data_IF_131609844761
#
_entry.id   IF_131609844761
#
_cell.length_a   1.000
_cell.length_b   1.000
_cell.length_c   1.000
_cell.angle_alpha   90.00
_cell.angle_beta   90.00
_cell.angle_gamma   90.00
#
_symmetry.space_group_name_H-M   'P 1'
#
loop_
_entity.id
_entity.type
_entity.pdbx_description
1 polymer ?
#
# COMPACT_ATOMS: atom_id res chain seq x y z
N UNK A 1 -12.51 60.10 21.55
CA UNK A 1 -11.99 59.26 20.44
C UNK A 1 -12.28 59.51 19.13
N UNK A 2 -10.96 59.37 18.70
CA UNK A 2 -11.13 60.03 17.34
C UNK A 2 -11.17 58.99 15.78
N UNK A 3 -12.39 59.04 15.27
CA UNK A 3 -12.98 58.05 13.98
C UNK A 3 -11.77 57.78 13.37
N UNK A 4 -10.77 58.64 12.81
CA UNK A 4 -9.72 58.59 12.17
C UNK A 4 -8.79 57.45 12.54
N UNK A 5 -8.61 57.01 14.16
CA UNK A 5 -7.98 55.47 14.23
C UNK A 5 -8.22 54.59 13.97
N UNK A 6 -9.62 54.26 14.18
CA UNK A 6 -10.64 53.40 14.11
C UNK A 6 -10.12 52.81 12.22
N UNK A 7 -10.15 53.42 11.12
CA UNK A 7 -10.12 53.17 10.18
C UNK A 7 -8.70 52.38 9.66
N UNK A 8 -7.65 52.75 10.53
CA UNK A 8 -6.06 52.88 10.02
C UNK A 8 -6.12 51.38 10.27
N UNK A 9 -6.57 50.84 11.32
CA UNK A 9 -6.48 49.35 11.87
C UNK A 9 -7.06 48.24 10.81
N UNK A 10 -7.88 48.20 9.96
CA UNK A 10 -8.73 47.05 9.58
C UNK A 10 -8.00 46.58 7.97
N UNK A 11 -7.38 47.81 7.43
CA UNK A 11 -6.24 47.03 5.95
C UNK A 11 -5.67 46.13 6.34
N UNK A 12 -4.70 45.73 7.05
CA UNK A 12 -3.47 44.61 7.41
C UNK A 12 -3.79 43.21 7.57
N UNK A 13 -5.12 42.61 7.94
CA UNK A 13 -5.37 41.99 7.86
C UNK A 13 -5.37 40.86 6.62
N UNK A 14 -5.81 41.41 5.27
CA UNK A 14 -5.90 40.25 4.42
C UNK A 14 -4.73 39.80 3.09
N UNK A 15 -3.93 39.84 3.72
CA UNK A 15 -2.54 39.86 2.86
C UNK A 15 -1.42 38.75 3.36
N UNK A 16 -2.60 38.09 4.25
CA UNK A 16 -1.75 37.23 4.96
C UNK A 16 -2.27 35.52 4.45
N UNK A 17 -3.08 35.05 3.42
CA UNK A 17 -3.27 33.86 3.03
C UNK A 17 -2.82 33.48 1.44
N UNK A 18 -2.07 34.24 1.31
CA UNK A 18 -1.41 34.09 -0.06
C UNK A 18 -0.61 32.77 -0.61
N UNK A 19 0.18 32.60 0.78
CA UNK A 19 1.29 30.98 0.87
C UNK A 19 1.18 30.10 0.97
N UNK A 20 -0.04 29.17 1.05
CA UNK A 20 -0.52 27.80 0.95
C UNK A 20 -0.43 26.93 -0.23
N UNK A 21 -0.65 27.95 -1.64
CA UNK A 21 -0.42 27.41 -2.68
C UNK A 21 0.60 26.64 -3.06
N UNK A 22 1.98 26.85 -2.63
CA UNK A 22 2.89 26.07 -3.12
C UNK A 22 3.72 24.91 -2.38
N UNK A 23 2.50 24.45 -1.91
CA UNK A 23 3.04 22.94 -1.66
C UNK A 23 2.88 22.29 -2.66
N UNK A 24 4.39 21.45 -3.33
CA UNK A 24 3.65 20.59 -4.40
C UNK A 24 2.93 19.59 -4.26
N UNK A 25 1.70 19.75 -4.96
CA UNK A 25 0.38 18.24 -4.76
C UNK A 25 1.39 16.88 -4.73
N UNK A 26 1.61 16.54 -3.25
CA UNK A 26 2.28 15.06 -3.50
C UNK A 26 1.62 14.17 -4.21
N UNK A 27 2.56 13.72 -4.90
CA UNK A 27 1.62 12.58 -6.31
C UNK A 27 1.59 11.20 -5.60
N UNK A 28 0.17 11.25 -5.33
CA UNK A 28 -0.31 9.95 -4.88
C UNK A 28 0.31 8.86 -5.41
N UNK A 29 1.09 8.18 -4.76
CA UNK A 29 2.13 6.65 -4.88
C UNK A 29 0.87 5.93 -5.02
N UNK A 30 1.37 5.38 -6.74
CA UNK A 30 -0.01 4.23 -6.81
C UNK A 30 0.71 2.65 -6.17
N UNK A 31 -0.38 1.95 -5.36
CA UNK A 31 -0.35 0.71 -4.93
C UNK A 31 -0.72 0.00 -5.45
N UNK A 32 0.07 -1.15 -5.38
CA UNK A 32 -0.81 -2.53 -5.51
C UNK A 32 -0.51 -3.78 -4.69
N UNK A 33 -1.81 -4.81 -5.47
CA UNK A 33 -1.80 -6.04 -4.77
C UNK A 33 -0.65 -6.72 -4.77
N UNK A 34 0.34 -7.17 -4.24
CA UNK A 34 1.20 -7.80 -4.37
C UNK A 34 1.63 -9.44 -3.57
N UNK A 35 0.80 -10.32 -4.37
CA UNK A 35 0.68 -11.43 -4.16
C UNK A 35 1.43 -12.19 -3.77
N UNK A 36 1.92 -13.22 -2.21
CA UNK A 36 2.60 -14.28 -2.18
C UNK A 36 4.23 -13.52 -1.53
N UNK A 37 3.95 -12.33 -0.81
CA UNK A 37 4.87 -11.50 -0.14
C UNK A 37 4.69 -11.93 1.64
N UNK A 38 3.99 -11.87 1.77
CA UNK A 38 2.75 -11.74 3.04
C UNK A 38 3.44 -12.63 3.74
N UNK A 39 4.27 -12.16 5.30
CA UNK A 39 4.47 -13.23 5.90
C UNK A 39 3.37 -13.66 7.02
N UNK A 40 3.90 -15.18 7.55
CA UNK A 40 2.34 -14.87 8.61
C UNK A 40 2.12 -13.92 9.55
N UNK A 41 0.75 -13.69 9.69
CA UNK A 41 -0.12 -12.58 10.32
C UNK A 41 0.33 -11.11 9.74
N UNK A 42 0.85 -10.79 8.29
CA UNK A 42 1.02 -9.83 7.99
C UNK A 42 0.56 -9.70 6.21
N UNK A 43 -0.51 -10.62 5.72
CA UNK A 43 -1.50 -9.99 4.73
C UNK A 43 -2.20 -9.33 5.46
N UNK A 44 -2.83 -8.17 4.34
CA UNK A 44 -3.59 -7.45 3.66
C UNK A 44 -5.44 -8.46 3.59
N UNK A 45 -6.36 -7.15 3.56
CA UNK A 45 -7.72 -8.02 3.63
C UNK A 45 -7.70 -8.59 2.36
N UNK A 46 -8.99 -9.41 2.44
CA UNK A 46 -9.58 -9.64 1.15
C UNK A 46 -8.73 -10.48 0.01
N UNK A 47 -8.39 -11.84 0.95
CA UNK A 47 -7.41 -12.86 -0.04
C UNK A 47 -8.48 -13.28 -1.04
N UNK A 48 -7.08 -14.14 -2.09
CA UNK A 48 -8.22 -14.70 -2.77
C UNK A 48 -9.05 -16.08 -2.96
N UNK A 49 -8.57 -16.83 -1.65
CA UNK A 49 -9.18 -17.65 -1.15
C UNK A 49 -10.36 -17.49 -0.54
N UNK A 50 -10.79 -16.71 -0.20
CA UNK A 50 -12.12 -16.14 0.56
C UNK A 50 -12.51 -16.48 2.16
N UNK A 51 -11.19 -17.28 2.45
CA UNK A 51 -10.97 -18.02 3.91
C UNK A 51 -10.75 -17.28 5.26
N UNK A 52 -10.66 -15.69 4.68
CA UNK A 52 -9.84 -14.88 5.40
C UNK A 52 -10.10 -13.54 4.63
N UNK A 53 -10.69 -12.39 5.39
CA UNK A 53 -11.49 -10.94 5.01
C UNK A 53 -10.15 -10.01 5.91
N UNK A 54 -9.63 -10.28 6.77
CA UNK A 54 -9.09 -9.50 7.98
C UNK A 54 -7.71 -9.31 7.53
N UNK A 55 -6.93 -8.45 7.84
CA UNK A 55 -5.81 -7.83 7.87
C UNK A 55 -4.89 -9.37 8.66
N UNK A 56 -3.81 -9.81 8.84
CA UNK A 56 -3.37 -10.20 9.68
C UNK A 56 -3.80 -11.84 9.90
N UNK A 57 -4.30 -12.58 8.94
CA UNK A 57 -5.10 -13.24 9.41
C UNK A 57 -4.57 -14.67 8.95
N UNK A 58 -3.48 -14.48 7.73
CA UNK A 58 -2.55 -15.36 7.52
C UNK A 58 -2.04 -16.32 8.04
N UNK A 59 -1.96 -17.70 8.18
CA UNK A 59 -1.49 -18.35 9.21
C UNK A 59 0.09 -18.87 8.52
N UNK A 60 -0.33 -18.84 7.11
CA UNK A 60 0.96 -19.22 6.24
C UNK A 60 2.25 -18.22 5.66
N UNK A 61 3.52 -18.31 5.22
CA UNK A 61 4.05 -17.48 4.93
C UNK A 61 4.49 -17.31 3.45
N UNK A 62 3.97 -16.57 2.53
CA UNK A 62 4.45 -15.98 1.07
C UNK A 62 2.92 -16.98 0.27
N UNK A 63 1.98 -17.54 0.86
CA UNK A 63 0.74 -17.48 0.48
C UNK A 63 0.28 -16.92 -1.03
N UNK A 64 0.11 -17.63 -2.03
CA UNK A 64 -0.08 -17.06 -3.69
C UNK A 64 -0.96 -16.28 -3.19
N UNK A 65 -2.19 -16.99 -2.64
CA UNK A 65 -3.43 -16.15 -2.07
C UNK A 65 -3.87 -15.32 -1.56
N UNK A 66 -2.83 -14.69 -0.80
CA UNK A 66 -2.83 -13.75 0.36
C UNK A 66 -1.67 -12.60 -0.39
N UNK A 67 -2.05 -11.25 -0.27
CA UNK A 67 -0.98 -10.25 -0.58
C UNK A 67 -0.74 -9.34 0.78
N UNK A 68 0.13 -8.33 0.35
CA UNK A 68 0.17 -7.39 0.93
C UNK A 68 0.40 -6.32 -0.32
N UNK A 69 -0.31 -4.76 0.17
CA UNK A 69 0.28 -3.70 -0.48
C UNK A 69 1.36 -3.32 -0.54
N UNK A 70 1.74 -2.49 -1.87
CA UNK A 70 2.88 -2.32 -1.84
C UNK A 70 3.31 -1.48 -3.33
N UNK A 71 4.03 -0.43 -3.35
CA UNK A 71 4.38 0.96 -4.25
C UNK A 71 4.56 -0.08 -5.52
N UNK A 72 3.22 0.24 -6.79
CA UNK A 72 3.29 0.15 -7.98
C UNK A 72 4.94 -0.06 -8.64
N UNK A 73 5.10 -1.36 -9.27
CA UNK A 73 6.22 -1.98 -9.93
C UNK A 73 7.22 -2.65 -8.82
N UNK A 74 7.28 -2.50 -7.68
CA UNK A 74 8.20 -3.00 -6.58
C UNK A 74 7.31 -4.87 -6.48
N UNK A 75 6.35 -5.11 -7.00
CA UNK A 75 5.84 -6.53 -6.47
C UNK A 75 6.85 -7.72 -7.05
N UNK A 76 7.16 -7.52 -8.42
CA UNK A 76 8.14 -8.17 -9.23
C UNK A 76 10.02 -8.39 -8.88
N UNK A 77 10.51 -7.15 -8.06
CA UNK A 77 11.64 -7.57 -7.61
C UNK A 77 11.60 -8.06 -6.66
N UNK A 78 10.20 -8.06 -5.30
CA UNK A 78 10.27 -8.79 -4.13
C UNK A 78 9.78 -10.24 -4.96
N UNK A 79 9.70 -10.42 -5.47
CA UNK A 79 9.08 -11.75 -6.42
C UNK A 79 8.01 -12.08 -6.42
N UNK A 80 7.42 -11.16 -5.66
CA UNK A 80 5.97 -11.73 -5.58
C UNK A 80 4.85 -11.73 -7.02
N UNK A 81 3.62 -11.80 -7.17
CA UNK A 81 2.68 -12.19 -7.83
C UNK A 81 1.56 -11.16 -8.19
N UNK A 82 1.76 -10.83 -9.09
CA UNK A 82 0.23 -10.57 -10.06
C UNK A 82 -1.05 -11.04 -9.42
N UNK A 83 -2.11 -10.45 -9.25
CA UNK A 83 -3.45 -11.31 -9.32
C UNK A 83 -3.67 -12.34 -10.31
N UNK A 84 -3.41 -12.18 -11.58
CA UNK A 84 -3.58 -12.98 -12.61
C UNK A 84 -2.60 -13.89 -12.38
N UNK A 85 -1.51 -13.79 -12.05
CA UNK A 85 -0.55 -15.02 -12.01
C UNK A 85 -0.73 -15.75 -10.57
N UNK A 86 -1.27 -15.17 -9.18
CA UNK A 86 -1.24 -15.68 -8.20
C UNK A 86 -2.81 -16.72 -8.70
N UNK A 87 -3.96 -16.43 -9.35
CA UNK A 87 -4.83 -17.30 -9.23
C UNK A 87 -4.40 -18.74 -10.52
N UNK A 88 -3.70 -18.16 -11.18
CA UNK A 88 -3.07 -20.01 -12.33
C UNK A 88 -2.60 -20.30 -11.08
N UNK A 89 -1.34 -19.78 -10.78
CA UNK A 89 -0.61 -20.56 -9.70
C UNK A 89 -1.13 -21.60 -8.38
N UNK A 90 -2.11 -21.09 -7.94
CA UNK A 90 -3.45 -21.41 -6.95
C UNK A 90 -4.06 -22.62 -7.55
N UNK A 91 -3.86 -23.41 -9.25
CA UNK A 91 -4.46 -23.88 -9.58
C UNK A 91 -3.42 -25.51 -9.41
N UNK A 92 -2.41 -24.87 -9.53
CA UNK A 92 -1.57 -26.00 -9.12
C UNK A 92 -1.49 -26.34 -7.59
N UNK A 93 -0.92 -27.20 -6.96
CA UNK A 93 -0.61 -27.43 -5.09
C UNK A 93 0.88 -27.20 -5.36
N UNK A 94 1.26 -28.05 -6.29
CA UNK A 94 2.63 -28.40 -6.34
C UNK A 94 3.61 -27.44 -6.84
N UNK A 95 2.98 -26.50 -7.48
CA UNK A 95 3.49 -24.63 -7.93
C UNK A 95 3.69 -24.22 -6.81
N UNK A 96 2.17 -24.14 -5.92
CA UNK A 96 2.23 -23.23 -4.35
C UNK A 96 3.51 -23.67 -3.85
N UNK A 97 3.68 -24.60 -3.56
CA UNK A 97 4.45 -25.37 -2.53
C UNK A 97 6.00 -25.31 -2.80
N UNK A 98 6.35 -25.31 -4.32
CA UNK A 98 7.95 -24.70 -4.73
C UNK A 98 8.06 -23.06 -4.89
N UNK A 99 6.76 -22.79 -5.07
CA UNK A 99 6.58 -21.12 -4.87
C UNK A 99 7.05 -20.34 -3.41
N UNK A 100 6.36 -20.83 -2.54
CA UNK A 100 6.50 -20.86 -1.17
C UNK A 100 8.13 -20.88 -0.77
N UNK A 101 8.27 -22.22 -1.19
CA UNK A 101 9.54 -22.43 -0.39
C UNK A 101 10.74 -21.45 -1.22
N UNK A 102 10.39 -20.64 -2.45
CA UNK A 102 11.60 -20.36 -3.03
C UNK A 102 11.06 -18.62 -2.74
N UNK A 103 9.97 -18.36 -2.30
CA UNK A 103 9.97 -16.90 -1.33
C UNK A 103 10.81 -17.14 -0.20
N UNK A 104 10.61 -18.33 0.44
CA UNK A 104 11.32 -18.39 1.98
C UNK A 104 12.53 -18.78 2.02
N UNK A 105 13.11 -18.75 0.77
CA UNK A 105 14.58 -18.93 0.43
C UNK A 105 15.03 -17.57 0.28
N UNK A 106 14.54 -16.97 -0.72
CA UNK A 106 14.65 -15.55 -1.11
C UNK A 106 14.61 -14.45 -0.35
N UNK A 107 13.65 -14.04 0.67
CA UNK A 107 13.45 -13.74 1.74
C UNK A 107 14.56 -13.62 3.00
N UNK A 108 15.31 -15.09 2.85
CA UNK A 108 15.97 -15.23 3.83
C UNK A 108 18.05 -14.75 3.38
N UNK A 109 17.85 -14.50 2.54
CA UNK A 109 19.13 -14.15 1.61
C UNK A 109 19.04 -12.24 1.93
#
# INVERSE_FOLDING_TARGET
>A
MNKRQLLHTAAASLLAMGVLSLVPAAQAQSMDKCFGIAKAGQNDCAGISGLHSCKGTSTTSYDPGDFAVKPTGTCKEMGGLNMEQAKALLKNPAEVKMFEEKMAKKMSM
#
